data_IF_088778448606
#
_entry.id   IF_088778448606
#
_cell.length_a   1.000
_cell.length_b   1.000
_cell.length_c   1.000
_cell.angle_alpha   90.00
_cell.angle_beta   90.00
_cell.angle_gamma   90.00
#
_symmetry.space_group_name_H-M   'P 1'
#
loop_
_entity.id
_entity.type
_entity.pdbx_description
1 polymer ?
#
# COMPACT_ATOMS: atom_id res chain seq x y z
N UNK A 1 -10.13 13.59 0.37
CA UNK A 1 -8.82 14.42 -0.87
C UNK A 1 -9.11 13.25 -2.09
N UNK A 2 -9.11 13.76 -3.65
CA UNK A 2 -9.89 12.71 -4.58
C UNK A 2 -8.37 12.52 -5.37
N UNK A 3 -8.25 10.77 -5.86
CA UNK A 3 -7.07 10.21 -6.68
C UNK A 3 -8.00 9.59 -7.58
N UNK A 4 -7.60 10.36 -9.11
CA UNK A 4 -8.19 9.72 -10.61
C UNK A 4 -6.98 8.69 -10.47
N UNK A 5 -7.47 8.06 -10.92
CA UNK A 5 -6.54 6.48 -11.34
C UNK A 5 -6.88 6.61 -13.13
N UNK A 6 -5.97 6.59 -14.09
CA UNK A 6 -5.79 6.28 -15.52
C UNK A 6 -5.10 5.51 -16.13
N UNK A 7 -5.03 5.24 -17.42
CA UNK A 7 -3.62 4.28 -18.03
C UNK A 7 -3.54 4.57 -19.24
N UNK A 8 -2.26 4.27 -19.21
CA UNK A 8 -2.04 3.51 -21.01
C UNK A 8 -2.72 3.17 -21.68
N UNK A 9 -2.58 2.78 -23.29
CA UNK A 9 -3.35 2.01 -23.51
C UNK A 9 -3.08 0.66 -23.61
N UNK A 10 -1.78 0.21 -23.23
CA UNK A 10 -1.76 -1.17 -23.15
C UNK A 10 -2.36 -1.75 -21.84
N UNK A 11 -2.89 -0.77 -20.65
CA UNK A 11 -3.25 -0.87 -20.03
C UNK A 11 -4.53 -1.95 -19.90
N UNK A 12 -5.48 -2.55 -19.34
CA UNK A 12 -6.73 -3.09 -19.52
C UNK A 12 -7.42 -2.50 -18.16
N UNK A 13 -8.71 -1.92 -19.09
CA UNK A 13 -10.12 -1.99 -17.96
C UNK A 13 -10.03 -2.73 -16.95
N UNK A 14 -10.07 -3.99 -17.31
CA UNK A 14 -10.37 -4.82 -15.73
C UNK A 14 -9.50 -5.13 -14.98
N UNK A 15 -8.37 -4.64 -15.08
CA UNK A 15 -6.81 -4.38 -14.34
C UNK A 15 -6.82 -3.16 -13.82
N UNK A 16 -7.57 -2.24 -14.42
CA UNK A 16 -7.30 -0.83 -13.62
C UNK A 16 -8.63 -0.86 -12.31
N UNK A 17 -9.83 -1.62 -12.97
CA UNK A 17 -10.91 -2.08 -12.09
C UNK A 17 -10.39 -2.92 -11.12
N UNK A 18 -9.88 -3.85 -11.19
CA UNK A 18 -9.05 -4.72 -10.13
C UNK A 18 -8.43 -3.89 -8.74
N UNK A 19 -7.25 -2.91 -9.53
CA UNK A 19 -6.75 -2.05 -8.73
C UNK A 19 -7.62 -1.50 -7.68
N UNK A 20 -8.61 -0.65 -8.61
CA UNK A 20 -9.28 0.17 -8.01
C UNK A 20 -10.33 -0.63 -6.52
N UNK A 21 -10.76 -1.52 -7.08
CA UNK A 21 -11.41 -2.52 -5.95
C UNK A 21 -10.26 -2.63 -4.62
N UNK A 22 -8.94 -2.99 -5.08
CA UNK A 22 -8.54 -3.19 -3.44
C UNK A 22 -8.14 -1.83 -2.79
N UNK A 23 -7.89 -0.76 -3.66
CA UNK A 23 -8.09 0.40 -3.07
C UNK A 23 -9.33 0.74 -2.51
N UNK A 24 -10.40 0.64 -2.36
CA UNK A 24 -11.74 0.71 -2.20
C UNK A 24 -12.34 -0.30 -1.01
N UNK A 25 -11.14 -1.05 -0.54
CA UNK A 25 -11.55 -2.01 0.12
C UNK A 25 -11.60 -1.22 1.83
N UNK A 26 -11.05 0.17 1.73
CA UNK A 26 -10.68 0.59 3.19
C UNK A 26 -11.21 2.04 3.06
N UNK A 27 -12.39 2.24 3.92
CA UNK A 27 -12.94 3.38 3.34
C UNK A 27 -12.41 4.94 3.89
N UNK A 28 -12.31 5.87 3.75
CA UNK A 28 -11.35 6.97 4.80
C UNK A 28 -12.03 8.19 3.90
N UNK A 29 -11.35 9.27 3.73
CA UNK A 29 -10.98 10.60 3.50
C UNK A 29 -10.19 11.08 2.05
N UNK A 30 -9.56 9.41 1.93
CA UNK A 30 -9.19 9.20 0.48
C UNK A 30 -9.97 8.53 -0.44
N UNK A 31 -10.97 8.68 -1.23
CA UNK A 31 -11.59 8.74 -2.31
C UNK A 31 -11.14 8.14 -3.36
N UNK A 32 -10.91 6.98 -4.02
CA UNK A 32 -10.52 6.93 -5.33
C UNK A 32 -11.32 6.49 -6.68
N UNK A 33 -11.11 7.43 -7.86
CA UNK A 33 -12.01 6.86 -9.06
C UNK A 33 -11.07 6.68 -9.81
N UNK A 34 -11.78 6.03 -10.78
CA UNK A 34 -11.00 5.91 -12.33
C UNK A 34 -12.11 6.88 -12.92
N UNK A 35 -10.88 7.61 -14.55
CA UNK A 35 -11.62 8.48 -15.24
C UNK A 35 -12.37 7.57 -16.45
N UNK A 36 -13.55 8.31 -16.24
CA UNK A 36 -14.22 7.32 -17.39
C UNK A 36 -13.28 7.08 -18.71
N UNK A 37 -13.34 6.09 -19.59
CA UNK A 37 -13.00 6.40 -21.17
C UNK A 37 -14.34 6.09 -21.90
N UNK A 38 -14.18 6.80 -22.89
CA UNK A 38 -14.63 5.92 -24.09
C UNK A 38 -13.17 5.21 -24.40
N UNK A 39 -12.86 4.09 -25.01
CA UNK A 39 -11.87 3.03 -25.36
C UNK A 39 -11.11 3.64 -26.52
N UNK A 40 -11.18 5.22 -26.74
CA UNK A 40 -10.07 6.20 -27.13
C UNK A 40 -9.07 6.98 -26.51
N UNK A 41 -9.49 7.05 -25.22
CA UNK A 41 -9.03 8.17 -24.12
C UNK A 41 -8.20 7.26 -23.48
N UNK A 42 -6.79 7.38 -24.10
CA UNK A 42 -5.65 6.94 -23.38
C UNK A 42 -4.86 8.04 -23.23
N UNK A 43 -3.94 8.46 -21.95
CA UNK A 43 -3.43 9.59 -21.71
C UNK A 43 -2.03 9.69 -22.61
N UNK A 44 -2.01 8.30 -23.49
CA UNK A 44 -0.84 8.82 -24.69
C UNK A 44 -1.11 9.67 -25.56
N UNK A 45 -2.63 10.54 -25.94
CA UNK A 45 -3.24 11.21 -26.89
C UNK A 45 -3.01 12.89 -26.35
N UNK A 46 -1.96 13.05 -25.36
CA UNK A 46 -0.96 14.06 -25.07
C UNK A 46 0.24 14.43 -24.85
N UNK A 47 0.48 13.32 -25.85
CA UNK A 47 2.18 13.30 -26.39
C UNK A 47 1.95 14.65 -27.30
N UNK A 48 2.88 15.27 -27.20
CA UNK A 48 3.16 16.65 -28.23
C UNK A 48 2.93 15.65 -29.67
N UNK A 49 2.39 16.17 -30.81
CA UNK A 49 2.22 16.11 -32.15
C UNK A 49 3.23 15.47 -32.51
N UNK A 50 4.98 15.76 -32.19
CA UNK A 50 6.27 15.38 -32.91
C UNK A 50 6.10 13.99 -32.19
N UNK A 51 5.62 13.07 -31.24
CA UNK A 51 5.96 12.25 -31.07
C UNK A 51 5.07 10.99 -31.63
N UNK A 52 4.21 11.48 -32.35
CA UNK A 52 3.13 10.62 -32.99
C UNK A 52 3.82 9.42 -34.06
N UNK A 53 3.41 8.55 -33.48
CA UNK A 53 3.92 7.56 -34.37
C UNK A 53 5.45 6.02 -33.43
N UNK A 54 5.78 7.10 -32.40
CA UNK A 54 6.54 6.18 -31.74
C UNK A 54 5.93 5.62 -30.74
N UNK A 55 5.89 4.05 -30.45
CA UNK A 55 5.43 3.39 -29.42
C UNK A 55 6.54 2.99 -28.67
N UNK A 56 6.82 4.42 -27.77
CA UNK A 56 7.39 4.44 -26.14
C UNK A 56 7.72 2.78 -26.03
N UNK A 57 8.58 2.36 -25.72
CA UNK A 57 9.24 1.03 -25.05
C UNK A 57 9.35 1.87 -23.77
N UNK A 58 9.87 3.21 -23.29
CA UNK A 58 10.10 3.64 -21.98
C UNK A 58 9.50 5.30 -22.20
N UNK A 59 8.98 5.98 -20.93
CA UNK A 59 8.93 7.14 -20.59
C UNK A 59 9.92 7.51 -19.74
N UNK A 60 10.40 8.93 -19.67
CA UNK A 60 11.25 9.62 -19.35
C UNK A 60 10.70 10.13 -18.36
N UNK A 61 10.69 10.72 -17.14
CA UNK A 61 9.61 11.30 -16.25
C UNK A 61 9.31 12.17 -16.46
N UNK A 62 9.97 13.31 -16.99
CA UNK A 62 9.72 14.31 -17.55
C UNK A 62 8.70 14.58 -18.54
N UNK A 63 8.81 14.14 -19.59
CA UNK A 63 7.91 13.42 -20.91
C UNK A 63 6.54 13.36 -20.00
N UNK A 64 6.69 12.12 -19.31
CA UNK A 64 5.18 11.82 -18.46
C UNK A 64 4.70 12.36 -17.63
N UNK A 65 5.42 13.46 -16.93
CA UNK A 65 5.16 14.55 -16.00
C UNK A 65 4.13 15.66 -17.06
N UNK A 66 4.56 15.80 -18.10
CA UNK A 66 4.39 16.47 -19.34
C UNK A 66 3.23 16.62 -19.69
N UNK A 67 2.81 14.83 -19.89
CA UNK A 67 1.63 14.18 -20.30
C UNK A 67 0.29 14.15 -19.42
N UNK A 68 0.77 14.03 -17.91
CA UNK A 68 0.05 14.64 -17.17
C UNK A 68 -0.38 15.72 -17.06
N UNK A 69 0.47 16.16 -16.68
CA UNK A 69 -0.32 17.97 -17.06
C UNK A 69 -1.10 18.53 -18.27
N UNK A 70 -0.92 17.93 -19.45
CA UNK A 70 -2.12 18.56 -20.48
C UNK A 70 -3.02 17.82 -20.07
N UNK A 71 -3.32 16.51 -19.73
CA UNK A 71 -4.60 15.53 -19.57
C UNK A 71 -4.60 16.19 -18.49
N UNK A 72 -4.68 16.75 -17.26
CA UNK A 72 -4.93 17.44 -16.25
C UNK A 72 -6.13 18.55 -16.74
N UNK A 73 -5.40 19.55 -17.46
CA UNK A 73 -5.81 20.66 -18.30
C UNK A 73 -7.02 20.61 -18.88
N UNK A 74 -6.93 19.74 -20.12
CA UNK A 74 -8.04 19.37 -20.95
C UNK A 74 -9.40 18.52 -19.53
N UNK A 75 -8.57 17.44 -19.15
CA UNK A 75 -9.99 16.99 -18.23
C UNK A 75 -10.43 17.94 -16.61
N UNK A 76 -9.74 19.11 -16.91
CA UNK A 76 -9.84 20.15 -15.69
C UNK A 76 -9.95 19.44 -14.65
N UNK A 77 -9.06 19.16 -14.41
CA UNK A 77 -8.80 18.08 -13.07
C UNK A 77 -8.24 18.95 -12.01
N UNK A 78 -8.76 19.38 -10.64
CA UNK A 78 -8.07 20.12 -9.65
C UNK A 78 -7.05 19.98 -9.28
N UNK A 79 -5.97 21.17 -8.86
CA UNK A 79 -4.53 20.90 -8.70
C UNK A 79 -4.96 20.09 -7.48
N UNK A 80 -5.63 19.99 -6.65
CA UNK A 80 -5.45 19.27 -4.72
C UNK A 80 -6.24 17.35 -5.49
N UNK A 81 -6.23 17.54 -6.37
CA UNK A 81 -6.85 16.05 -6.90
C UNK A 81 -5.27 15.62 -7.32
N UNK A 82 -5.26 14.32 -6.52
CA UNK A 82 -3.82 13.70 -7.07
C UNK A 82 -4.55 12.39 -8.58
N UNK A 83 -3.22 12.64 -9.80
CA UNK A 83 -3.95 11.99 -10.59
C UNK A 83 -2.71 10.76 -10.46
N UNK A 84 -2.96 9.68 -10.35
CA UNK A 84 -2.58 8.11 -10.88
C UNK A 84 -2.75 7.59 -12.25
N UNK A 85 -1.23 7.82 -13.28
CA UNK A 85 -1.05 7.01 -14.73
C UNK A 85 -0.60 5.66 -14.14
N UNK A 86 -1.25 4.65 -14.35
CA UNK A 86 -0.28 3.33 -14.22
C UNK A 86 -0.50 2.74 -16.18
N UNK A 87 0.96 2.35 -16.11
CA UNK A 87 1.98 1.93 -17.64
C UNK A 87 2.17 0.62 -17.54
N UNK A 88 2.48 0.11 -18.13
CA UNK A 88 3.40 -1.22 -18.46
C UNK A 88 4.92 -0.93 -19.16
N UNK A 89 4.95 0.26 -19.75
CA UNK A 89 5.67 1.10 -20.18
C UNK A 89 6.97 1.33 -19.45
N UNK A 90 8.52 1.11 -19.61
CA UNK A 90 9.72 1.16 -18.79
C UNK A 90 9.74 2.69 -18.46
N UNK A 91 9.93 3.10 -16.83
CA UNK A 91 9.95 4.39 -16.66
C UNK A 91 11.56 4.55 -16.64
N UNK A 92 12.43 5.61 -17.22
CA UNK A 92 13.41 5.64 -16.99
C UNK A 92 13.56 7.07 -16.40
N UNK A 93 14.85 7.25 -16.14
CA UNK A 93 15.37 8.79 -15.58
C UNK A 93 17.42 8.78 -16.21
N UNK A 94 17.52 10.10 -16.06
CA UNK A 94 18.82 10.50 -16.28
C UNK A 94 20.12 10.19 -15.83
N UNK A 95 19.55 9.77 -14.38
CA UNK A 95 20.11 9.61 -13.33
C UNK A 95 20.42 8.53 -13.27
N UNK A 96 21.85 7.50 -14.00
CA UNK A 96 22.16 6.88 -14.43
C UNK A 96 22.00 5.33 -13.25
N UNK A 97 21.66 5.55 -12.19
CA UNK A 97 21.77 4.85 -11.10
C UNK A 97 20.44 3.78 -11.02
N UNK A 98 19.70 4.37 -11.57
CA UNK A 98 18.09 4.12 -11.25
C UNK A 98 17.30 3.26 -12.43
N UNK A 99 18.21 2.23 -12.75
CA UNK A 99 17.55 1.31 -13.90
C UNK A 99 16.34 0.54 -14.11
N UNK A 100 15.79 0.50 -12.85
CA UNK A 100 14.19 0.11 -12.45
C UNK A 100 13.49 0.83 -11.69
N UNK A 101 13.32 1.68 -12.04
CA UNK A 101 11.99 2.29 -11.62
C UNK A 101 10.53 1.95 -11.78
N UNK A 102 9.76 2.09 -10.67
CA UNK A 102 8.93 1.16 -10.56
C UNK A 102 7.20 1.85 -10.48
N UNK A 103 7.77 2.97 -9.60
CA UNK A 103 6.74 4.15 -9.71
C UNK A 103 7.06 5.08 -9.48
N UNK A 104 6.82 6.53 -9.62
CA UNK A 104 7.38 7.96 -9.30
C UNK A 104 6.63 8.80 -8.94
N UNK A 105 6.38 10.05 -7.92
CA UNK A 105 5.76 11.51 -8.05
C UNK A 105 6.22 12.47 -8.60
N UNK A 106 5.55 13.39 -9.09
CA UNK A 106 6.12 14.59 -9.11
C UNK A 106 4.59 15.76 -9.01
N UNK A 107 4.95 16.78 -7.81
CA UNK A 107 3.84 17.07 -7.72
C UNK A 107 2.74 16.18 -6.85
N UNK A 108 1.03 16.63 -7.25
CA UNK A 108 0.24 15.26 -7.46
C UNK A 108 0.04 14.43 -9.03
N UNK A 109 1.10 14.16 -9.64
CA UNK A 109 1.50 13.31 -10.20
C UNK A 109 2.34 12.23 -9.70
N UNK A 110 1.26 10.25 -9.87
CA UNK A 110 2.02 9.66 -9.75
C UNK A 110 2.24 8.50 -10.95
N UNK A 111 2.59 8.26 -11.03
CA UNK A 111 3.11 7.19 -12.41
C UNK A 111 3.31 5.75 -11.49
N UNK A 112 2.58 4.65 -11.89
CA UNK A 112 2.96 3.55 -11.30
C UNK A 112 3.19 2.62 -12.25
N UNK A 113 4.26 2.08 -12.23
CA UNK A 113 4.34 1.04 -13.78
C UNK A 113 3.77 -0.49 -13.68
N UNK A 114 3.01 -1.36 -14.14
CA UNK A 114 2.96 -2.64 -14.53
C UNK A 114 3.52 -3.25 -14.87
N UNK A 115 4.57 -4.23 -13.96
CA UNK A 115 5.80 -4.61 -14.76
C UNK A 115 5.38 -6.37 -14.47
N UNK A 116 5.91 -7.15 -15.36
CA UNK A 116 5.65 -8.71 -15.68
C UNK A 116 5.85 -9.29 -14.00
N UNK A 117 6.58 -8.52 -12.81
CA UNK A 117 6.53 -9.32 -11.82
C UNK A 117 7.24 -10.06 -11.52
N UNK A 118 8.00 -10.65 -12.11
CA UNK A 118 9.37 -11.88 -12.18
C UNK A 118 9.72 -12.06 -10.67
N UNK A 119 9.50 -12.87 -10.07
CA UNK A 119 10.08 -13.06 -8.65
C UNK A 119 9.15 -12.76 -7.36
N UNK A 120 7.88 -12.30 -7.92
CA UNK A 120 6.62 -12.19 -7.28
C UNK A 120 5.17 -12.65 -7.93
N UNK A 121 5.98 -14.36 -8.24
CA UNK A 121 4.83 -15.00 -8.80
C UNK A 121 3.58 -15.38 -7.63
N UNK A 122 3.74 -15.38 -6.40
CA UNK A 122 2.77 -15.36 -5.19
C UNK A 122 2.34 -14.18 -4.69
N UNK A 123 1.75 -13.13 -5.34
CA UNK A 123 1.71 -11.67 -5.24
C UNK A 123 0.56 -11.53 -6.52
N UNK A 124 -0.98 -11.02 -5.73
CA UNK A 124 -1.90 -10.41 -6.83
C UNK A 124 -0.89 -9.62 -7.24
N UNK A 125 -0.82 -9.35 -9.12
CA UNK A 125 -0.32 -7.87 -9.50
C UNK A 125 -1.32 -6.55 -9.21
N UNK A 126 -2.08 -6.78 -9.04
CA UNK A 126 -3.06 -5.78 -8.60
C UNK A 126 -2.94 -5.14 -7.28
N UNK A 127 -2.46 -5.87 -6.53
CA UNK A 127 -2.01 -5.49 -4.77
C UNK A 127 -1.25 -5.08 -4.90
N UNK A 128 0.22 -5.31 -5.66
CA UNK A 128 1.60 -4.76 -6.27
C UNK A 128 1.21 -3.43 -6.43
N UNK A 129 0.53 -3.45 -7.47
CA UNK A 129 -0.14 -1.84 -7.72
C UNK A 129 -0.73 -0.95 -7.01
N UNK A 130 -1.79 -1.35 -6.51
CA UNK A 130 -2.34 -1.00 -5.26
C UNK A 130 -1.53 -0.13 -4.02
N UNK A 131 -0.34 -1.34 -3.67
CA UNK A 131 0.18 -0.83 -2.90
C UNK A 131 1.85 0.39 -3.42
N UNK A 132 1.87 0.33 -4.54
CA UNK A 132 3.06 1.45 -5.03
C UNK A 132 2.00 2.28 -5.30
N UNK A 133 0.53 2.90 -5.27
CA UNK A 133 -0.10 3.44 -5.75
C UNK A 133 -0.01 4.37 -4.11
N UNK A 134 -0.43 3.28 -2.82
CA UNK A 134 -0.60 3.76 -1.64
C UNK A 134 0.85 4.64 -1.08
N UNK A 135 1.87 3.68 -1.55
CA UNK A 135 3.35 3.99 -0.95
C UNK A 135 3.48 5.38 -1.55
N UNK A 136 3.06 5.97 -3.07
CA UNK A 136 3.18 6.70 -3.72
C UNK A 136 2.46 8.48 -2.89
N UNK A 137 1.34 7.95 -2.76
CA UNK A 137 0.12 9.13 -2.03
C UNK A 137 0.96 9.03 -0.76
N UNK A 138 1.20 8.61 0.42
CA UNK A 138 1.89 8.63 1.25
C UNK A 138 2.88 9.95 1.01
N UNK A 139 4.02 9.78 -0.08
CA UNK A 139 5.03 10.33 -0.07
C UNK A 139 4.45 11.73 -0.59
N UNK A 140 3.87 11.95 -1.31
CA UNK A 140 3.00 13.39 -1.92
C UNK A 140 2.51 13.70 -0.66
N UNK A 141 1.63 13.07 0.28
CA UNK A 141 1.34 14.12 1.63
C UNK A 141 1.90 14.01 2.66
N UNK A 142 3.08 12.75 2.69
CA UNK A 142 4.45 14.01 3.29
C UNK A 142 5.22 15.13 3.26
N UNK A 143 4.66 15.75 1.94
CA UNK A 143 5.86 16.67 1.45
C UNK A 143 6.66 16.36 1.07
N UNK A 144 7.23 14.90 0.53
CA UNK A 144 8.56 14.46 -0.10
C UNK A 144 8.43 14.89 -1.58
N UNK A 145 10.18 14.99 -2.04
CA UNK A 145 9.96 15.49 -3.45
C UNK A 145 10.52 14.05 -4.17
N UNK A 146 10.56 13.72 -5.31
CA UNK A 146 11.19 12.47 -5.84
C UNK A 146 12.68 13.35 -6.44
N UNK A 147 13.30 14.58 -6.34
CA UNK A 147 14.06 14.56 -6.17
C UNK A 147 15.00 14.80 -5.13
N UNK A 148 14.53 14.36 -4.21
CA UNK A 148 15.13 14.37 -2.34
C UNK A 148 15.44 12.67 -2.31
N UNK A 149 16.11 12.62 -2.70
CA UNK A 149 17.03 11.40 -2.19
C UNK A 149 17.06 11.06 -1.07
N UNK A 150 17.12 12.19 -0.11
CA UNK A 150 17.43 11.80 1.71
C UNK A 150 16.38 11.42 2.04
N UNK A 151 14.96 11.32 1.43
CA UNK A 151 13.73 10.79 1.87
C UNK A 151 13.50 9.66 1.53
N UNK A 152 14.43 8.70 1.14
CA UNK A 152 14.23 7.15 0.73
C UNK A 152 14.90 6.46 1.71
N UNK A 153 14.89 5.68 1.79
CA UNK A 153 15.99 4.72 2.46
C UNK A 153 16.67 3.75 1.34
N UNK A 154 17.49 4.16 0.97
CA UNK A 154 18.64 2.98 0.01
C UNK A 154 19.13 1.57 0.11
N UNK A 155 18.87 1.20 1.93
CA UNK A 155 19.09 0.05 2.64
C UNK A 155 17.63 -0.11 3.25
N UNK A 156 17.66 -1.06 2.50
CA UNK A 156 15.93 -1.62 3.27
C UNK A 156 15.57 -2.04 4.49
N UNK A 157 14.62 -1.40 5.08
CA UNK A 157 14.19 -1.74 6.50
C UNK A 157 12.78 -2.02 6.34
N UNK A 158 12.39 -2.63 4.98
CA UNK A 158 10.96 -2.75 5.15
C UNK A 158 9.75 -2.11 5.30
N UNK A 159 10.05 -0.58 5.05
CA UNK A 159 9.56 0.18 5.28
C UNK A 159 8.66 1.04 3.97
N UNK A 160 7.31 1.51 3.64
CA UNK A 160 7.36 1.73 2.51
C UNK A 160 8.12 2.76 1.37
N UNK A 161 8.90 3.16 2.43
CA UNK A 161 10.03 4.64 1.94
C UNK A 161 10.80 3.67 1.33
N UNK A 162 11.56 2.40 1.54
CA UNK A 162 12.35 1.75 1.02
C UNK A 162 12.28 2.19 -0.66
N UNK A 163 13.89 2.38 -0.99
CA UNK A 163 14.07 2.15 -2.90
C UNK A 163 14.04 0.65 -2.94
N UNK A 164 13.36 0.11 -3.86
CA UNK A 164 13.68 -1.36 -4.09
C UNK A 164 14.65 -1.67 -5.39
N UNK A 165 15.49 -1.99 -5.40
CA UNK A 165 16.55 -2.51 -6.76
C UNK A 165 16.02 -3.52 -7.21
N UNK A 166 15.36 -4.59 -6.66
CA UNK A 166 14.74 -5.80 -6.92
C UNK A 166 13.58 -6.10 -6.73
N UNK A 167 12.96 -7.39 -7.69
CA UNK A 167 11.68 -7.59 -6.93
C UNK A 167 11.53 -8.77 -5.61
N UNK A 168 13.05 -8.94 -5.11
CA UNK A 168 13.21 -9.60 -3.91
C UNK A 168 12.42 -8.29 -2.77
N UNK A 169 13.44 -7.29 -3.05
CA UNK A 169 13.04 -6.04 -2.01
C UNK A 169 12.06 -5.81 -1.73
N UNK A 170 11.23 -6.08 -3.20
CA UNK A 170 9.54 -5.26 -3.32
C UNK A 170 8.87 -6.14 -2.73
N UNK A 171 9.24 -7.63 -2.77
CA UNK A 171 8.54 -8.22 -1.89
C UNK A 171 8.50 -7.93 -0.60
N UNK A 172 9.79 -8.35 0.22
CA UNK A 172 9.73 -7.93 1.48
C UNK A 172 8.95 -6.62 1.80
N UNK A 173 8.83 -5.47 1.34
CA UNK A 173 8.30 -4.22 2.00
C UNK A 173 7.11 -4.70 1.08
N UNK A 174 6.17 -5.04 0.13
CA UNK A 174 4.66 -5.46 0.26
C UNK A 174 4.50 -6.33 1.72
N UNK A 175 5.39 -6.95 1.60
CA UNK A 175 4.50 -8.15 2.88
C UNK A 175 4.89 -7.80 4.60
N UNK A 176 6.07 -6.68 4.81
CA UNK A 176 5.99 -6.07 5.87
C UNK A 176 4.60 -5.06 5.56
N UNK A 177 4.35 -4.25 4.93
CA UNK A 177 3.66 -3.39 4.93
C UNK A 177 3.59 -1.78 5.80
N UNK A 178 5.04 -2.00 6.12
CA UNK A 178 5.42 -0.70 7.17
C UNK A 178 5.42 0.26 6.93
N UNK A 179 5.34 1.37 7.67
CA UNK A 179 6.15 2.86 7.89
C UNK A 179 6.64 2.89 9.11
N UNK A 180 8.48 2.87 9.09
CA UNK A 180 8.62 3.18 10.03
C UNK A 180 8.88 4.53 10.87
N UNK A 181 9.54 4.44 12.12
CA UNK A 181 9.13 5.64 13.52
C UNK A 181 9.40 7.10 12.55
N UNK A 182 10.72 6.91 11.96
CA UNK A 182 11.16 8.20 11.32
C UNK A 182 10.13 8.78 9.95
N UNK A 183 9.84 7.87 9.10
CA UNK A 183 8.83 8.20 8.31
C UNK A 183 7.68 8.80 8.65
N UNK A 184 6.87 8.03 9.68
CA UNK A 184 5.66 8.99 10.80
C UNK A 184 6.21 10.18 11.11
N UNK A 185 7.19 10.15 11.67
CA UNK A 185 7.56 11.27 12.53
C UNK A 185 7.28 12.35 11.54
N UNK A 186 8.45 12.04 10.19
CA UNK A 186 8.55 13.05 9.07
C UNK A 186 7.04 13.43 8.49
N UNK A 187 6.25 12.78 8.35
CA UNK A 187 5.04 12.47 7.62
C UNK A 187 4.28 13.69 9.08
N UNK A 188 4.33 13.40 10.25
CA UNK A 188 3.25 14.54 10.87
C UNK A 188 3.88 15.77 10.60
N UNK A 189 5.69 15.95 11.14
CA UNK A 189 5.75 17.49 11.01
C UNK A 189 5.86 17.99 9.48
N UNK A 190 5.58 17.37 8.80
CA UNK A 190 5.58 18.49 7.28
C UNK A 190 4.25 18.46 7.47
N UNK A 191 2.98 18.06 8.13
CA UNK A 191 1.37 18.41 8.12
C UNK A 191 0.64 17.38 7.56
N UNK A 192 1.14 16.55 7.83
CA UNK A 192 0.41 15.09 6.99
C UNK A 192 -0.76 14.80 8.04
N UNK A 193 -2.25 14.76 7.39
CA UNK A 193 -3.25 15.15 8.69
C UNK A 193 -3.22 13.40 9.00
N UNK A 194 -3.98 13.26 10.08
CA UNK A 194 -4.05 11.61 10.92
C UNK A 194 -4.89 10.92 10.14
N UNK A 195 -6.05 11.77 9.77
CA UNK A 195 -7.01 11.12 9.54
C UNK A 195 -6.75 10.31 7.90
N UNK A 196 -5.31 10.77 7.01
CA UNK A 196 -5.16 10.38 5.55
C UNK A 196 -4.28 9.11 6.21
N UNK A 197 -3.31 9.44 7.30
CA UNK A 197 -2.43 8.47 7.63
C UNK A 197 -3.23 7.32 8.43
N UNK A 198 -4.35 7.81 8.94
CA UNK A 198 -5.19 6.26 9.28
C UNK A 198 -5.40 5.34 8.60
N UNK A 199 -5.88 6.04 7.18
CA UNK A 199 -6.54 5.19 6.30
C UNK A 199 -5.25 4.40 5.18
N UNK A 200 -4.22 5.36 4.89
CA UNK A 200 -2.92 4.85 4.96
C UNK A 200 -2.73 3.64 5.58
N UNK A 201 -2.22 3.52 6.79
CA UNK A 201 -2.37 2.71 7.48
C UNK A 201 -3.13 1.10 7.38
N UNK A 202 -4.54 1.54 6.88
CA UNK A 202 -4.99 0.42 7.28
C UNK A 202 -5.84 -0.15 5.46
N UNK A 203 -5.04 0.18 4.61
CA UNK A 203 -4.86 0.06 3.30
C UNK A 203 -3.66 -0.68 3.58
N UNK A 204 -2.80 -0.75 3.70
CA UNK A 204 -1.35 -1.15 4.08
C UNK A 204 -1.21 -2.64 4.98
N UNK A 205 -2.31 -2.22 5.98
CA UNK A 205 -2.53 -3.38 6.58
C UNK A 205 -3.39 -5.05 5.77
N UNK A 206 -4.10 -4.35 4.90
CA UNK A 206 -5.15 -4.72 4.44
C UNK A 206 -3.92 -5.13 3.20
N UNK A 207 -3.72 -4.81 2.51
CA UNK A 207 -2.48 -5.47 1.22
C UNK A 207 -1.56 -6.81 1.86
N UNK A 208 -0.77 -6.26 3.42
CA UNK A 208 -0.06 -7.27 4.08
C UNK A 208 -1.04 -8.78 4.24
N UNK A 209 -2.58 -8.36 4.27
CA UNK A 209 -3.33 -9.80 5.44
C UNK A 209 -3.76 -10.14 4.07
N UNK A 210 -3.74 -9.46 2.41
CA UNK A 210 -4.06 -10.23 1.44
C UNK A 210 -2.93 -11.07 0.75
N UNK A 211 -1.46 -10.64 1.07
CA UNK A 211 -0.19 -11.22 0.78
C UNK A 211 -0.19 -12.44 1.71
N UNK A 212 -0.13 -12.30 2.92
CA UNK A 212 -0.01 -13.18 3.36
C UNK A 212 -0.94 -14.55 3.44
N UNK A 213 -1.86 -14.60 2.70
CA UNK A 213 -2.93 -15.86 2.40
C UNK A 213 -3.48 -15.52 4.03
N UNK A 214 -3.42 -14.88 4.71
CA UNK A 214 -3.70 -15.04 5.97
C UNK A 214 -5.42 -15.06 6.19
N UNK A 215 -6.07 -14.16 5.92
CA UNK A 215 -7.59 -14.16 5.77
C UNK A 215 -8.42 -15.55 4.80
N UNK A 216 -7.18 -16.16 3.86
CA UNK A 216 -7.81 -17.58 3.13
C UNK A 216 -7.53 -18.67 4.15
N UNK A 217 -6.60 -18.74 5.48
CA UNK A 217 -6.38 -19.12 6.06
C UNK A 217 -7.41 -19.17 7.36
N UNK A 218 -8.35 -18.26 7.97
CA UNK A 218 -8.78 -17.97 8.55
C UNK A 218 -10.20 -18.50 8.73
N UNK A 219 -10.69 -17.67 6.98
CA UNK A 219 -12.13 -18.25 5.94
C UNK A 219 -12.13 -19.76 6.30
N UNK A 220 -10.85 -20.34 5.99
CA UNK A 220 -11.00 -21.79 5.88
C UNK A 220 -11.17 -22.85 7.22
N UNK A 221 -10.63 -22.22 8.46
CA UNK A 221 -10.38 -22.55 9.49
C UNK A 221 -11.94 -21.72 10.27
N UNK A 222 -13.02 -22.48 10.85
CA UNK A 222 -13.39 -21.91 11.88
C UNK A 222 -12.10 -21.48 12.99
N UNK A 223 -12.10 -20.51 13.36
CA UNK A 223 -10.63 -20.71 14.76
C UNK A 223 -11.64 -21.30 15.54
N UNK A 224 -10.81 -22.51 15.68
CA UNK A 224 -11.43 -23.17 17.02
C UNK A 224 -11.05 -22.60 18.22
N UNK A 225 -12.33 -22.72 19.30
CA UNK A 225 -12.61 -21.75 20.28
C UNK A 225 -11.16 -21.60 20.79
N UNK A 226 -10.53 -21.31 21.50
CA UNK A 226 -9.45 -20.79 22.43
C UNK A 226 -9.75 -20.78 23.44
N UNK A 227 -9.96 -21.60 24.40
CA UNK A 227 -10.16 -21.52 25.79
C UNK A 227 -8.46 -21.44 26.43
N UNK A 228 -8.54 -20.93 27.63
CA UNK A 228 -7.11 -20.51 28.48
C UNK A 228 -8.18 -20.87 29.88
N UNK A 229 -7.65 -21.56 30.55
CA UNK A 229 -8.13 -22.10 31.91
C UNK A 229 -7.79 -21.60 33.28
N UNK A 230 -7.73 -21.40 34.20
CA UNK A 230 -7.53 -20.22 35.53
C UNK A 230 -5.84 -20.84 35.28
N UNK A 231 -5.32 -21.97 35.24
CA UNK A 231 -3.76 -22.61 35.44
C UNK A 231 -2.93 -21.97 34.39
N UNK A 232 -3.50 -21.54 33.35
CA UNK A 232 -2.94 -20.82 31.82
C UNK A 232 -3.01 -21.95 31.10
N UNK A 233 -3.56 -23.29 30.84
CA UNK A 233 -3.58 -24.10 30.28
C UNK A 233 -4.60 -23.72 28.67
N UNK A 234 -3.79 -24.11 27.84
CA UNK A 234 -4.28 -23.54 26.68
C UNK A 234 -5.08 -24.92 25.54
N UNK A 235 -6.61 -24.51 25.70
CA UNK A 235 -7.06 -25.28 24.58
C UNK A 235 -7.43 -24.98 23.24
N UNK A 236 -7.68 -25.70 22.02
CA UNK A 236 -8.09 -24.88 20.85
C UNK A 236 -8.37 -26.26 20.17
N UNK A 237 -9.60 -25.92 19.46
CA UNK A 237 -10.71 -26.95 18.96
C UNK A 237 -10.63 -27.91 19.64
N UNK A 238 -10.39 -27.70 21.41
CA UNK A 238 -11.34 -28.94 22.48
C UNK A 238 -9.44 -29.98 22.48
N UNK A 239 -8.56 -29.47 21.71
CA UNK A 239 -7.47 -30.16 22.40
C UNK A 239 -6.39 -29.54 22.90
N UNK A 240 -6.04 -30.25 24.14
CA UNK A 240 -4.53 -29.56 25.41
C UNK A 240 -4.05 -29.20 24.50
N UNK A 241 -3.11 -28.19 24.29
CA UNK A 241 -1.59 -27.55 23.80
C UNK A 241 -0.98 -27.40 25.19
N UNK A 242 0.47 -28.85 25.27
CA UNK A 242 1.15 -28.55 25.88
C UNK A 242 2.05 -28.10 25.91
N UNK A 243 2.21 -26.59 26.71
CA UNK A 243 3.15 -25.64 26.38
C UNK A 243 4.27 -25.25 27.56
N UNK A 244 5.49 -25.24 27.69
CA UNK A 244 6.59 -25.26 29.05
C UNK A 244 5.85 -23.67 29.45
N UNK A 245 6.18 -23.94 30.43
CA UNK A 245 5.62 -21.95 31.76
C UNK A 245 5.84 -20.70 31.06
N UNK A 246 7.54 -20.67 30.44
CA UNK A 246 8.00 -20.08 29.72
C UNK A 246 7.15 -19.37 28.67
N UNK A 247 6.72 -20.52 27.69
CA UNK A 247 6.44 -20.55 26.36
C UNK A 247 4.68 -19.66 26.88
N UNK A 248 4.22 -20.59 27.82
CA UNK A 248 2.66 -20.20 28.01
C UNK A 248 2.48 -18.98 28.35
N UNK A 249 3.64 -18.10 29.16
CA UNK A 249 3.67 -16.89 29.72
C UNK A 249 4.07 -15.90 28.23
N UNK A 250 4.46 -15.91 26.89
CA UNK A 250 4.74 -15.53 26.26
C UNK A 250 3.66 -15.33 25.79
N UNK A 251 3.00 -16.25 25.19
CA UNK A 251 1.85 -16.83 24.67
C UNK A 251 0.69 -16.02 25.20
N UNK A 252 0.42 -16.48 26.55
CA UNK A 252 -0.98 -15.70 26.99
C UNK A 252 -0.89 -13.90 26.88
N UNK A 253 0.68 -13.48 27.07
CA UNK A 253 1.11 -12.10 26.99
C UNK A 253 0.60 -11.70 25.16
N UNK A 254 1.33 -12.35 24.18
CA UNK A 254 0.97 -12.02 22.97
C UNK A 254 -0.92 -11.72 22.61
N UNK A 255 -1.48 -12.82 23.55
CA UNK A 255 -3.00 -13.13 23.30
C UNK A 255 -3.76 -11.56 24.02
N UNK A 256 -3.22 -11.10 25.27
CA UNK A 256 -3.32 -9.90 25.66
C UNK A 256 -3.09 -8.84 25.14
N UNK A 257 -2.10 -8.31 24.68
CA UNK A 257 -2.27 -7.10 23.69
C UNK A 257 -2.52 -7.51 22.66
N UNK A 258 -2.62 -8.21 21.70
CA UNK A 258 -2.36 -8.29 19.96
C UNK A 258 -4.15 -8.76 19.87
N UNK A 259 -5.06 -9.38 20.34
CA UNK A 259 -6.42 -9.41 20.35
C UNK A 259 -7.58 -8.20 20.86
N UNK A 260 -7.96 -7.91 19.77
CA UNK A 260 -8.75 -6.90 19.63
C UNK A 260 -9.88 -7.12 20.71
N UNK A 261 -9.70 -6.12 21.88
CA UNK A 261 -10.44 -6.15 23.09
C UNK A 261 -12.11 -5.64 21.91
N UNK A 262 -12.85 -6.92 21.99
CA UNK A 262 -14.26 -6.75 21.73
C UNK A 262 -15.19 -5.59 22.83
N UNK A 263 -15.14 -4.49 22.56
CA UNK A 263 -16.03 -3.63 23.51
C UNK A 263 -17.65 -4.58 23.59
N UNK A 264 -17.56 -5.22 25.12
CA UNK A 264 -18.70 -5.84 25.54
C UNK A 264 -19.18 -4.47 26.12
N UNK A 265 -19.87 -3.99 25.48
CA UNK A 265 -21.10 -3.21 26.68
C UNK A 265 -21.06 -3.90 27.52
N UNK A 266 -21.34 -3.30 28.91
CA UNK A 266 -21.93 -3.20 30.07
C UNK A 266 -22.02 -4.65 30.83
N UNK A 267 -21.28 -5.09 32.28
CA UNK A 267 -21.71 -5.78 33.40
C UNK A 267 -19.88 -5.38 33.92
N UNK A 268 -20.50 -4.47 34.43
CA UNK A 268 -19.68 -4.51 36.11
C UNK A 268 -19.40 -5.58 37.11
N UNK A 269 -17.94 -6.35 36.63
CA UNK A 269 -17.47 -7.24 37.28
C UNK A 269 -16.28 -6.30 38.64
N UNK A 270 -16.33 -6.25 39.70
CA UNK A 270 -15.34 -5.63 40.65
C UNK A 270 -14.26 -6.60 40.25
N UNK A 271 -13.26 -6.54 40.09
CA UNK A 271 -11.80 -7.39 40.14
C UNK A 271 -11.42 -6.43 41.45
N UNK A 272 -11.47 -7.17 42.39
CA UNK A 272 -10.92 -7.31 43.79
C UNK A 272 -9.29 -7.11 44.09
N UNK A 273 -8.73 -6.23 43.75
CA UNK A 273 -7.26 -5.95 44.34
C UNK A 273 -6.92 -6.92 45.34
N UNK A 274 -5.92 -8.09 44.41
CA UNK A 274 -4.75 -8.50 45.61
C UNK A 274 -3.37 -8.13 45.23
N UNK A 275 -2.60 -7.56 45.58
CA UNK A 275 -0.88 -7.42 45.05
C UNK A 275 -0.22 -8.82 45.43
N UNK A 276 0.21 -9.12 43.42
CA UNK A 276 1.14 -10.13 43.74
C UNK A 276 2.61 -9.18 44.29
N UNK A 277 3.09 -9.95 45.19
CA UNK A 277 4.55 -9.97 45.58
C UNK A 277 5.64 -10.73 44.97
#
# INVERSE_FOLDING_TARGET
MKVIITKTSEITKVQVNKVLSNLQNVKGPISFEVQNYNSSDSIEKYTDDKLNGVIHEHYELETINSICNSFRGDKKISKDTILVVITSNKLVTEIALYKNILSFFYDRNIIVRDNNWIGCDKIDPNIILAHQIVENIFQVLSGLKFSDFSAFHFEPQTCINDFCNNEYELQYKIRSAHICISCLENSVNNGMESIYLSQIQNLLSFFRDEVSGYKSFLSNKKLDNIKINKDGDITIGGKEIKLTSITKTIYIFFLIIFLPRENSGHKNTQLNNTPLF
#
